data_IF_301645516119
#
_entry.id   IF_301645516119
#
_cell.length_a   1.000
_cell.length_b   1.000
_cell.length_c   1.000
_cell.angle_alpha   90.00
_cell.angle_beta   90.00
_cell.angle_gamma   90.00
#
_symmetry.space_group_name_H-M   'P 1'
#
loop_
_entity.id
_entity.type
_entity.pdbx_description
1 polymer ?
#
# COMPACT_ATOMS: atom_id res chain seq x y z
N UNK A 1 32.53 -47.17 -4.80
CA UNK A 1 32.88 -46.26 -6.05
C UNK A 1 31.60 -45.30 -5.49
N UNK A 2 32.21 -44.09 -5.11
CA UNK A 2 31.01 -42.85 -4.74
C UNK A 2 30.34 -42.44 -5.65
N UNK A 3 29.62 -42.94 -5.31
CA UNK A 3 28.41 -42.10 -6.12
C UNK A 3 28.28 -40.36 -5.31
N UNK A 4 28.92 -39.39 -6.46
CA UNK A 4 28.54 -38.20 -6.19
C UNK A 4 26.98 -37.44 -6.46
N UNK A 5 26.49 -36.86 -5.49
CA UNK A 5 24.97 -36.23 -5.69
C UNK A 5 25.63 -34.72 -5.68
N UNK A 6 25.38 -34.75 -7.47
CA UNK A 6 24.96 -33.26 -7.76
C UNK A 6 24.04 -32.85 -7.36
N UNK A 7 24.08 -31.67 -6.66
CA UNK A 7 23.03 -30.68 -6.40
C UNK A 7 22.90 -29.57 -7.22
N UNK A 8 21.75 -29.79 -7.49
CA UNK A 8 21.47 -28.67 -8.94
C UNK A 8 21.17 -27.43 -7.73
N UNK A 9 21.58 -26.15 -7.81
CA UNK A 9 21.15 -25.10 -6.91
C UNK A 9 20.65 -24.48 -8.27
N UNK A 10 19.22 -24.35 -8.09
CA UNK A 10 17.99 -24.17 -9.08
C UNK A 10 17.76 -22.34 -8.35
N UNK A 11 18.70 -21.83 -8.88
CA UNK A 11 18.88 -19.86 -9.00
C UNK A 11 17.83 -19.76 -9.43
N UNK A 12 16.41 -19.10 -8.22
CA UNK A 12 15.37 -18.29 -8.53
C UNK A 12 15.74 -16.90 -8.88
N UNK A 13 15.78 -16.21 -9.59
CA UNK A 13 15.99 -14.73 -9.98
C UNK A 13 14.34 -13.97 -9.89
N UNK A 14 14.94 -13.53 -8.44
CA UNK A 14 13.87 -12.62 -8.06
C UNK A 14 13.30 -11.50 -8.76
N UNK A 15 12.84 -10.78 -9.32
CA UNK A 15 12.30 -9.46 -10.15
C UNK A 15 12.82 -8.47 -9.00
N UNK A 16 14.44 -7.75 -9.33
CA UNK A 16 14.92 -6.69 -9.00
C UNK A 16 14.17 -5.42 -9.12
N UNK A 17 13.61 -4.89 -7.97
CA UNK A 17 13.03 -3.89 -8.57
C UNK A 17 14.09 -2.62 -8.36
N UNK A 18 14.08 -1.68 -9.24
CA UNK A 18 14.85 -0.40 -8.87
C UNK A 18 14.58 0.86 -7.47
N UNK A 19 13.65 -0.18 -6.51
CA UNK A 19 13.76 0.77 -5.31
C UNK A 19 13.41 -0.35 -4.47
N UNK A 20 13.80 -0.59 -3.21
CA UNK A 20 12.88 -1.57 -2.07
C UNK A 20 12.05 -1.00 -1.91
N UNK A 21 10.71 -1.97 -2.50
CA UNK A 21 9.82 -1.52 -2.13
C UNK A 21 9.57 -1.93 -0.36
N UNK A 22 9.10 -0.89 0.30
CA UNK A 22 8.26 -0.86 1.57
C UNK A 22 6.56 -0.44 2.10
N UNK A 23 6.36 -0.76 2.94
CA UNK A 23 4.80 -0.47 3.36
C UNK A 23 4.67 0.88 4.03
N UNK A 24 3.63 1.41 2.71
CA UNK A 24 3.09 2.91 3.21
C UNK A 24 3.90 3.80 2.04
N UNK A 25 4.74 3.01 0.80
CA UNK A 25 5.26 3.80 -0.28
C UNK A 25 3.87 4.11 -1.42
N UNK A 26 3.56 5.01 -1.85
CA UNK A 26 2.38 5.47 -2.46
C UNK A 26 3.00 5.62 -4.09
N UNK A 27 2.26 4.81 -4.61
CA UNK A 27 3.01 4.85 -5.92
C UNK A 27 1.62 5.25 -6.98
N UNK A 28 2.13 5.77 -7.83
CA UNK A 28 1.23 6.67 -8.82
C UNK A 28 1.42 6.03 -10.19
N UNK A 29 0.72 6.09 -11.23
CA UNK A 29 0.78 5.97 -12.82
C UNK A 29 -0.33 6.34 -13.64
N UNK A 30 0.06 6.26 -14.92
CA UNK A 30 -1.26 6.20 -15.65
C UNK A 30 -1.95 5.37 -15.92
N UNK A 31 -3.26 5.73 -15.69
CA UNK A 31 -4.21 4.23 -16.20
C UNK A 31 -4.44 4.88 -17.30
N UNK A 32 -4.99 3.15 -17.82
CA UNK A 32 -5.56 2.87 -19.21
C UNK A 32 -7.11 2.70 -19.29
N UNK A 33 -7.40 3.17 -18.12
CA UNK A 33 -9.27 3.05 -18.22
C UNK A 33 -9.89 4.67 -18.77
N UNK A 34 -10.82 4.80 -19.37
CA UNK A 34 -11.74 5.35 -20.21
C UNK A 34 -11.68 6.65 -19.37
N UNK A 35 -11.98 7.06 -17.95
CA UNK A 35 -11.80 8.16 -16.91
C UNK A 35 -10.18 8.85 -16.81
N UNK A 36 -9.26 7.67 -17.66
CA UNK A 36 -7.97 8.44 -17.07
C UNK A 36 -7.36 9.69 -18.17
N UNK A 37 -8.19 10.01 -18.72
CA UNK A 37 -7.78 11.31 -19.68
C UNK A 37 -8.22 12.75 -18.87
N UNK A 38 -9.81 12.24 -18.47
CA UNK A 38 -11.00 13.05 -17.83
C UNK A 38 -9.93 13.92 -16.50
N UNK A 39 -9.54 12.27 -15.70
CA UNK A 39 -9.00 12.98 -14.36
C UNK A 39 -7.43 13.50 -14.40
N UNK A 40 -6.54 13.76 -15.55
CA UNK A 40 -6.16 14.41 -16.14
C UNK A 40 -5.75 15.57 -16.22
N UNK A 41 -6.88 15.78 -16.72
CA UNK A 41 -7.33 17.42 -17.39
C UNK A 41 -7.62 17.50 -15.92
N UNK A 42 -8.70 17.39 -14.93
CA UNK A 42 -9.18 18.11 -14.31
C UNK A 42 -8.35 18.39 -12.96
N UNK A 43 -7.59 17.83 -13.17
CA UNK A 43 -6.45 17.54 -11.46
C UNK A 43 -5.12 18.15 -12.12
N UNK A 44 -4.54 19.18 -13.52
CA UNK A 44 -3.67 19.34 -14.25
C UNK A 44 -2.51 18.88 -14.18
N UNK A 45 -2.52 17.23 -13.81
CA UNK A 45 -1.55 16.55 -13.24
C UNK A 45 -1.51 15.48 -14.63
N UNK A 46 -0.36 14.21 -14.59
CA UNK A 46 -0.12 13.31 -15.76
C UNK A 46 -0.94 12.05 -14.77
N UNK A 47 -1.04 11.57 -13.58
CA UNK A 47 -1.02 11.03 -12.79
C UNK A 47 -2.70 10.47 -12.55
N UNK A 48 -3.24 9.57 -13.16
CA UNK A 48 -4.74 9.24 -12.93
C UNK A 48 -5.84 7.86 -11.92
N UNK A 49 -4.12 7.47 -11.61
CA UNK A 49 -4.44 6.17 -10.83
C UNK A 49 -3.19 6.17 -9.56
N UNK A 50 -3.81 5.79 -8.36
CA UNK A 50 -2.46 5.48 -7.58
C UNK A 50 -3.18 3.96 -6.44
N UNK A 51 -1.79 3.90 -5.68
CA UNK A 51 -2.37 3.35 -4.45
C UNK A 51 -1.05 3.36 -3.32
N UNK A 52 -1.17 2.33 -2.47
CA UNK A 52 0.09 1.82 -1.39
C UNK A 52 0.79 1.01 -1.40
N UNK A 53 2.09 0.55 -1.51
CA UNK A 53 2.16 -0.72 -0.90
C UNK A 53 2.63 -1.36 0.24
N UNK A 54 2.00 -2.78 -0.01
CA UNK A 54 1.69 -3.02 1.35
C UNK A 54 2.49 -4.32 1.24
N UNK A 55 4.03 -4.99 1.97
CA UNK A 55 4.43 -5.90 2.11
C UNK A 55 4.04 -7.33 2.80
N UNK A 56 3.09 -8.50 1.90
CA UNK A 56 2.52 -9.42 2.70
C UNK A 56 3.47 -10.44 2.27
N UNK A 57 3.69 -11.19 3.52
CA UNK A 57 4.46 -12.76 3.51
C UNK A 57 6.35 -11.85 2.55
N UNK A 58 6.32 -10.98 2.58
CA UNK A 58 7.60 -10.47 2.12
C UNK A 58 7.63 -10.30 0.81
N UNK A 59 6.81 -10.24 0.29
CA UNK A 59 6.02 -9.57 -1.34
C UNK A 59 5.24 -8.81 -1.18
N UNK A 60 5.64 -7.68 -2.20
CA UNK A 60 5.13 -6.27 -2.79
C UNK A 60 3.51 -6.47 -3.67
N UNK A 61 2.52 -6.34 -2.72
CA UNK A 61 1.37 -5.46 -3.36
C UNK A 61 1.37 -4.34 -3.26
N UNK A 62 -0.05 -3.60 -4.12
CA UNK A 62 -0.10 -2.65 -4.24
C UNK A 62 -1.56 -2.66 -3.60
N UNK A 63 -1.98 -1.95 -2.66
CA UNK A 63 -3.41 -2.02 -1.71
C UNK A 63 -3.92 -0.66 -2.89
N UNK A 64 -5.25 -0.99 -3.51
CA UNK A 64 -5.84 -0.05 -4.73
C UNK A 64 -7.45 -0.04 -3.97
N UNK A 65 -8.15 0.88 -4.42
CA UNK A 65 -9.05 1.33 -4.70
C UNK A 65 -9.86 1.09 -6.23
N UNK A 66 -9.94 -0.09 -6.67
CA UNK A 66 -10.46 0.00 -8.32
C UNK A 66 -11.66 -0.56 -8.30
N UNK A 67 -12.34 -0.88 -7.41
CA UNK A 67 -14.02 -1.29 -7.42
C UNK A 67 -14.05 -2.96 -7.68
N UNK A 68 -13.92 -3.69 -6.55
CA UNK A 68 -13.43 -3.40 -5.19
C UNK A 68 -12.26 -3.00 -4.63
N UNK A 69 -11.68 -2.78 -3.28
CA UNK A 69 -10.24 -2.84 -2.84
C UNK A 69 -10.21 -3.75 -3.12
N UNK A 70 -8.56 -3.96 -3.38
CA UNK A 70 -7.92 -5.08 -3.71
C UNK A 70 -6.30 -4.77 -3.10
N UNK A 71 -5.87 -6.21 -3.20
CA UNK A 71 -4.16 -6.48 -3.37
C UNK A 71 -3.64 -6.55 -4.40
N UNK A 72 -3.27 -6.15 -5.44
CA UNK A 72 -2.46 -6.56 -6.82
C UNK A 72 -0.90 -6.82 -6.52
N UNK A 73 -0.10 -7.11 -7.14
CA UNK A 73 1.16 -8.17 -7.03
C UNK A 73 1.47 -6.87 -7.70
N UNK A 74 2.84 -6.38 -7.12
CA UNK A 74 3.31 -5.20 -7.50
C UNK A 74 3.50 -4.76 -9.17
N UNK A 75 4.43 -5.72 -9.78
CA UNK A 75 4.63 -6.23 -11.02
C UNK A 75 3.09 -6.22 -11.93
N UNK A 76 2.55 -7.07 -11.68
CA UNK A 76 1.09 -6.55 -12.28
C UNK A 76 0.36 -5.08 -12.28
N UNK A 77 0.41 -4.50 -11.14
CA UNK A 77 -0.17 -3.24 -11.22
C UNK A 77 0.80 -2.44 -11.85
N UNK A 78 2.09 -2.29 -11.88
CA UNK A 78 3.26 -1.47 -13.12
C UNK A 78 3.39 -1.86 -14.13
N UNK A 79 2.18 -3.07 -14.90
CA UNK A 79 2.43 -3.93 -15.68
C UNK A 79 0.38 -3.15 -16.55
N UNK A 80 -0.52 -3.05 -15.89
CA UNK A 80 -1.48 -2.28 -16.25
C UNK A 80 -1.61 -0.72 -16.51
N UNK A 81 -0.13 0.34 -15.74
CA UNK A 81 -0.19 1.35 -16.36
C UNK A 81 0.07 1.51 -17.62
N UNK A 82 0.16 2.93 -17.66
CA UNK A 82 0.31 3.24 -19.55
C UNK A 82 2.46 3.01 -19.63
N UNK A 83 2.72 2.22 -20.53
CA UNK A 83 3.70 1.87 -20.56
C UNK A 83 4.84 1.08 -19.51
N UNK A 84 3.78 0.85 -18.60
CA UNK A 84 4.33 0.42 -17.63
C UNK A 84 5.45 1.59 -16.66
N UNK A 85 5.11 2.95 -16.93
CA UNK A 85 5.67 4.08 -16.25
C UNK A 85 4.81 4.06 -14.98
N UNK A 86 5.68 4.40 -13.30
CA UNK A 86 4.95 4.61 -12.42
C UNK A 86 6.13 5.88 -11.57
N UNK A 87 5.79 6.05 -10.42
CA UNK A 87 6.59 6.78 -9.69
C UNK A 87 5.93 6.26 -8.50
N UNK A 88 6.57 6.59 -7.69
CA UNK A 88 6.64 6.30 -6.17
C UNK A 88 7.40 7.22 -5.32
N UNK A 89 6.53 7.72 -4.46
CA UNK A 89 6.52 8.40 -2.70
C UNK A 89 7.11 8.29 -2.04
N UNK A 90 7.65 8.06 -1.13
CA UNK A 90 8.04 7.77 0.07
C UNK A 90 8.13 8.78 1.37
N UNK A 91 8.05 8.57 2.32
CA UNK A 91 8.16 9.55 3.59
C UNK A 91 9.14 9.29 4.09
N UNK A 92 9.81 10.85 4.19
CA UNK A 92 11.27 11.16 3.91
C UNK A 92 11.34 10.67 5.52
N UNK A 93 12.94 9.49 5.32
CA UNK A 93 12.88 8.95 6.97
C UNK A 93 12.27 7.66 7.01
N UNK A 94 11.53 7.29 6.04
CA UNK A 94 10.09 5.86 6.61
C UNK A 94 9.37 6.30 7.57
N UNK A 95 8.35 5.24 7.08
CA UNK A 95 6.95 5.42 8.30
C UNK A 95 8.06 4.26 9.66
N UNK A 96 7.85 4.97 10.67
CA UNK A 96 8.23 4.39 12.24
C UNK A 96 7.56 2.97 12.05
N UNK A 97 7.94 2.18 12.68
CA UNK A 97 7.33 0.98 13.50
C UNK A 97 6.35 1.26 13.79
N UNK A 98 6.30 1.95 14.99
CA UNK A 98 4.84 2.75 15.73
C UNK A 98 3.89 3.90 14.77
N UNK A 99 4.49 3.75 13.55
CA UNK A 99 3.20 4.67 12.36
C UNK A 99 3.06 3.24 11.46
N UNK A 100 3.83 1.73 11.26
CA UNK A 100 2.72 0.76 10.87
C UNK A 100 2.50 -0.24 11.98
N UNK A 101 1.08 -0.16 12.02
CA UNK A 101 0.84 -1.35 13.49
C UNK A 101 -0.32 -2.64 12.87
N UNK A 102 -0.11 -3.79 13.23
CA UNK A 102 -1.30 -4.66 12.55
C UNK A 102 -2.77 -3.89 13.11
N UNK A 103 -3.72 -4.20 12.66
CA UNK A 103 -4.95 -3.83 12.92
C UNK A 103 -5.29 -4.28 14.23
N UNK A 104 -4.94 -5.52 14.28
CA UNK A 104 -5.37 -6.06 15.78
C UNK A 104 -4.81 -5.44 17.02
N UNK A 105 -3.23 -4.70 16.64
CA UNK A 105 -3.00 -3.72 17.99
C UNK A 105 -3.37 -2.33 18.08
N UNK A 106 -4.62 -2.20 17.31
CA UNK A 106 -5.67 -0.91 17.82
C UNK A 106 -6.44 -1.64 18.49
N UNK A 107 -7.23 -0.53 19.58
CA UNK A 107 -8.38 -1.20 20.27
C UNK A 107 -9.80 -1.65 19.51
N UNK A 108 -9.68 -2.36 19.32
CA UNK A 108 -10.86 -3.57 18.67
C UNK A 108 -12.19 -3.91 19.70
N UNK A 109 -12.12 -3.33 20.66
CA UNK A 109 -13.08 -3.63 21.78
C UNK A 109 -14.22 -2.51 21.82
N UNK A 110 -14.12 -1.54 21.36
CA UNK A 110 -15.13 -0.56 20.96
C UNK A 110 -16.48 -1.08 20.34
N UNK A 111 -17.79 -1.36 20.60
CA UNK A 111 -18.74 -2.16 20.06
C UNK A 111 -18.97 -1.21 18.51
N UNK A 112 -18.69 0.16 18.63
CA UNK A 112 -19.05 0.90 17.45
C UNK A 112 -17.93 0.23 16.30
N UNK A 113 -16.77 0.30 16.95
CA UNK A 113 -15.90 0.01 15.76
C UNK A 113 -15.95 -1.78 15.54
N UNK A 114 -16.12 -2.81 16.12
CA UNK A 114 -16.77 -4.06 15.96
C UNK A 114 -18.23 -4.23 14.95
N UNK A 115 -19.37 -3.20 15.49
CA UNK A 115 -19.98 -3.29 14.08
C UNK A 115 -19.63 -2.90 13.12
N UNK A 116 -18.84 -1.86 12.55
CA UNK A 116 -18.16 -1.57 11.58
C UNK A 116 -16.90 -2.47 10.57
N UNK A 117 -16.39 -3.15 11.29
CA UNK A 117 -15.69 -4.43 11.02
C UNK A 117 -16.34 -5.41 10.44
N UNK A 118 -17.25 -5.62 11.63
CA UNK A 118 -18.75 -6.33 10.91
C UNK A 118 -18.99 -6.32 9.59
N UNK A 119 -19.35 -4.90 9.57
CA UNK A 119 -19.80 -4.63 8.24
C UNK A 119 -19.25 -4.74 6.75
N UNK A 120 -17.77 -4.35 7.23
CA UNK A 120 -17.28 -3.98 6.29
C UNK A 120 -16.33 -5.26 5.48
N UNK A 121 -16.29 -5.80 6.48
CA UNK A 121 -15.41 -7.54 6.43
C UNK A 121 -16.02 -8.74 6.89
N UNK A 122 -17.22 -9.02 7.15
CA UNK A 122 -17.87 -9.64 7.80
C UNK A 122 -16.77 -10.64 8.54
N UNK A 123 -16.82 -12.20 8.16
CA UNK A 123 -16.14 -12.86 9.14
C UNK A 123 -14.67 -13.19 8.86
N UNK A 124 -14.36 -12.09 7.91
CA UNK A 124 -12.82 -12.18 7.21
C UNK A 124 -12.09 -10.97 7.34
N UNK A 125 -12.10 -10.58 8.74
CA UNK A 125 -11.18 -9.49 9.60
C UNK A 125 -9.88 -9.69 9.03
N UNK A 126 -9.08 -8.65 8.43
CA UNK A 126 -7.58 -9.05 8.35
C UNK A 126 -6.68 -8.49 9.42
N UNK A 127 -6.75 -9.15 10.73
CA UNK A 127 -6.16 -8.99 12.07
C UNK A 127 -4.48 -8.49 11.77
N UNK A 128 -4.18 -9.43 11.07
CA UNK A 128 -3.07 -9.15 10.81
C UNK A 128 -2.24 -8.30 9.41
N UNK A 129 -3.14 -7.55 9.27
CA UNK A 129 -2.93 -6.26 7.90
C UNK A 129 -1.80 -5.33 8.76
N UNK A 130 -1.47 -4.68 8.31
CA UNK A 130 -0.34 -3.48 8.79
C UNK A 130 -1.40 -2.50 8.22
N UNK A 131 -1.68 -1.50 8.82
CA UNK A 131 -2.10 -0.63 8.72
C UNK A 131 -1.59 1.05 9.56
N UNK A 132 -1.88 2.11 8.59
CA UNK A 132 -1.45 3.05 9.45
C UNK A 132 -2.69 4.41 9.14
N UNK A 133 -2.86 4.06 10.73
CA UNK A 133 -3.67 5.02 11.40
C UNK A 133 -3.86 6.69 10.56
N UNK A 134 -4.78 7.59 10.67
CA UNK A 134 -5.09 8.49 10.59
C UNK A 134 -3.96 9.65 11.85
N UNK A 135 -4.00 9.31 13.03
CA UNK A 135 -3.37 9.86 14.12
C UNK A 135 -1.59 9.69 13.38
N UNK A 136 -1.28 8.33 12.99
CA UNK A 136 -0.25 8.13 12.55
C UNK A 136 0.13 9.10 11.14
N UNK A 137 -0.60 9.34 10.64
CA UNK A 137 -0.66 10.08 9.11
C UNK A 137 -0.04 11.82 9.54
N UNK A 138 -0.65 12.17 10.54
CA UNK A 138 -1.17 13.46 11.21
C UNK A 138 0.68 13.73 11.89
N UNK A 139 0.83 12.47 12.41
CA UNK A 139 2.05 12.95 13.21
C UNK A 139 3.23 12.91 12.43
N UNK A 140 3.08 12.92 10.88
CA UNK A 140 4.09 12.33 10.03
C UNK A 140 5.22 13.80 9.91
N UNK A 141 6.68 13.35 10.31
CA UNK A 141 7.56 14.55 10.46
C UNK A 141 7.45 15.44 9.12
N UNK A 142 6.68 14.91 8.27
CA UNK A 142 6.79 15.97 7.02
C UNK A 142 5.49 17.21 6.69
N UNK A 143 4.31 16.75 7.59
CA UNK A 143 3.46 17.56 7.52
C UNK A 143 3.65 18.65 8.43
N UNK A 144 3.24 19.58 8.28
CA UNK A 144 3.12 20.94 8.91
C UNK A 144 1.55 21.10 9.35
N UNK A 145 1.17 21.84 10.55
CA UNK A 145 -0.18 22.28 11.02
C UNK A 145 -0.20 24.08 10.08
N UNK A 146 -0.89 24.18 8.98
CA UNK A 146 -1.00 25.56 8.21
C UNK A 146 -1.84 26.17 9.04
N UNK A 147 -2.85 26.01 9.49
CA UNK A 147 -4.37 26.49 10.13
C UNK A 147 -5.00 25.33 10.84
N UNK A 148 -5.67 25.53 11.92
CA UNK A 148 -6.54 24.97 12.82
C UNK A 148 -7.61 25.21 13.49
N UNK A 149 -9.16 24.68 12.67
CA UNK A 149 -10.14 25.02 13.25
C UNK A 149 -10.72 24.11 13.59
N UNK A 150 -10.19 23.36 14.58
CA UNK A 150 -11.14 22.18 15.42
C UNK A 150 -10.92 22.51 16.88
N UNK A 151 -12.33 22.57 17.34
CA UNK A 151 -12.92 22.68 18.67
C UNK A 151 -12.69 20.81 18.88
N UNK A 152 -12.45 20.34 20.10
CA UNK A 152 -12.53 18.90 20.71
C UNK A 152 -13.61 19.07 22.07
N UNK A 153 -15.02 18.67 22.10
CA UNK A 153 -15.33 17.97 22.99
C UNK A 153 -15.04 16.45 23.94
#
# INVERSE_FOLDING_TARGET
>A
MNHGLLIFNLLVAAPVFAWEPQTGDIIFQVSRASQSRAIQLATHSDYSHTGIVAMRNSEPYVFEAIGPVAYTPLQKWIAQGKDGRYIVRKVRGGLSSPQQQKLKEFDLNQPIAQAKLKERYGKRIPLNETVISPQALFEAPQLETVDKRYAIH
#
